data_IF_066080713585
#
_entry.id   IF_066080713585
#
_cell.length_a   1.000
_cell.length_b   1.000
_cell.length_c   1.000
_cell.angle_alpha   90.00
_cell.angle_beta   90.00
_cell.angle_gamma   90.00
#
_symmetry.space_group_name_H-M   'P 1'
#
loop_
_entity.id
_entity.type
_entity.pdbx_description
1 polymer ?
#
# COMPACT_ATOMS: atom_id res chain seq x y z
N UNK A 1 40.45 8.29 -10.72
CA UNK A 1 39.66 9.07 -11.19
C UNK A 1 38.09 7.51 -10.63
N UNK A 2 37.33 7.65 -9.15
CA UNK A 2 36.68 6.84 -8.70
C UNK A 2 35.14 7.10 -9.65
N UNK A 3 34.69 6.52 -10.22
CA UNK A 3 33.92 6.05 -10.74
C UNK A 3 32.85 5.69 -9.49
N UNK A 4 32.31 6.90 -9.10
CA UNK A 4 31.36 6.61 -7.98
C UNK A 4 29.90 5.80 -9.16
N UNK A 5 29.53 5.01 -9.29
CA UNK A 5 28.56 4.16 -10.06
C UNK A 5 27.23 4.56 -9.23
N UNK A 6 26.69 4.99 -10.18
CA UNK A 6 25.38 5.70 -10.02
C UNK A 6 24.85 4.50 -9.90
N UNK A 7 24.06 4.07 -8.45
CA UNK A 7 23.29 3.25 -8.21
C UNK A 7 22.13 3.53 -8.34
N UNK A 8 21.04 2.96 -9.47
CA UNK A 8 19.59 2.98 -9.61
C UNK A 8 18.90 2.04 -9.44
N UNK A 9 17.65 2.52 -9.08
CA UNK A 9 16.76 1.13 -8.96
C UNK A 9 14.98 1.73 -9.55
N UNK A 10 14.02 1.02 -9.77
CA UNK A 10 12.97 1.07 -10.41
C UNK A 10 12.32 -0.28 -9.16
N UNK A 11 11.03 0.92 -9.02
CA UNK A 11 10.06 0.73 -8.21
C UNK A 11 8.38 0.58 -8.84
N UNK A 12 7.96 -0.33 -9.21
CA UNK A 12 6.76 -0.39 -10.24
C UNK A 12 5.65 0.62 -8.55
N UNK A 13 4.95 1.10 -9.14
CA UNK A 13 3.76 1.39 -7.90
C UNK A 13 2.85 1.80 -9.14
N UNK A 14 1.44 2.07 -8.07
CA UNK A 14 0.05 2.35 -9.36
C UNK A 14 -0.14 3.67 -8.09
N UNK A 15 -0.42 4.60 -9.16
CA UNK A 15 -1.31 5.70 -8.39
C UNK A 15 -3.05 5.78 -8.45
N UNK A 16 -3.41 6.26 -7.55
CA UNK A 16 -5.27 6.00 -7.09
C UNK A 16 -5.57 7.26 -6.14
N UNK A 17 -6.56 7.67 -6.57
CA UNK A 17 -6.89 8.87 -5.70
C UNK A 17 -8.86 8.73 -5.08
N UNK A 18 -8.99 9.04 -4.53
CA UNK A 18 -10.47 9.31 -3.82
C UNK A 18 -10.92 10.76 -3.20
N UNK A 19 -11.67 11.22 -4.17
CA UNK A 19 -12.07 12.70 -3.44
C UNK A 19 -11.27 13.67 -3.51
N UNK A 20 -10.00 13.66 -4.51
CA UNK A 20 -9.10 14.48 -4.37
C UNK A 20 -7.48 14.10 -3.55
N UNK A 21 -7.61 13.09 -2.35
CA UNK A 21 -6.63 12.41 -1.62
C UNK A 21 -6.20 11.33 -2.85
N UNK A 22 -4.85 11.39 -3.23
CA UNK A 22 -3.92 10.95 -3.78
C UNK A 22 -2.92 9.84 -3.31
N UNK A 23 -3.08 8.68 -3.49
CA UNK A 23 -1.70 7.74 -2.78
C UNK A 23 -1.15 6.63 -4.44
N UNK A 24 -0.16 6.87 -3.45
CA UNK A 24 1.17 5.67 -4.13
C UNK A 24 1.01 4.66 -3.87
N UNK A 25 0.54 3.49 -4.21
CA UNK A 25 0.18 1.93 -3.94
C UNK A 25 1.56 1.09 -4.29
N UNK A 26 2.15 0.61 -3.34
CA UNK A 26 3.10 -0.49 -4.00
C UNK A 26 3.19 -1.85 -2.69
N UNK A 27 3.64 -2.66 -3.84
CA UNK A 27 2.95 -4.26 -2.87
C UNK A 27 4.90 -4.17 -2.00
N UNK A 28 4.69 -4.33 -0.63
CA UNK A 28 5.77 -4.42 -0.04
C UNK A 28 6.95 -5.39 -0.02
N UNK A 29 6.45 -6.31 -0.87
CA UNK A 29 7.87 -7.59 -1.23
C UNK A 29 8.25 -6.55 -2.79
N UNK A 30 7.85 -5.70 -3.00
CA UNK A 30 8.81 -5.16 -3.96
C UNK A 30 9.72 -4.28 -3.72
N UNK A 31 9.32 -3.33 -2.19
CA UNK A 31 10.28 -2.82 -1.37
C UNK A 31 11.03 -3.68 -0.78
N UNK A 32 10.66 -4.85 -0.17
CA UNK A 32 11.72 -5.63 0.31
C UNK A 32 12.58 -6.21 -0.31
N UNK A 33 12.10 -6.34 -2.06
CA UNK A 33 13.32 -7.08 -2.78
C UNK A 33 14.50 -5.70 -3.24
N UNK A 34 14.03 -4.36 -3.54
CA UNK A 34 14.79 -3.05 -3.51
C UNK A 34 15.81 -2.92 -2.80
N UNK A 35 15.44 -3.56 -1.41
CA UNK A 35 15.94 -3.30 -0.33
C UNK A 35 17.17 -4.28 0.02
N UNK A 36 17.02 -5.66 -0.40
CA UNK A 36 17.54 -6.48 -0.38
C UNK A 36 18.74 -5.91 -1.53
N UNK A 37 18.76 -6.26 -2.54
CA UNK A 37 19.53 -5.46 -3.59
C UNK A 37 20.39 -4.42 -3.04
N UNK A 38 19.70 -3.02 -2.86
CA UNK A 38 20.55 -2.18 -1.99
C UNK A 38 21.77 -2.49 -0.74
N UNK A 39 21.08 -3.39 0.20
CA UNK A 39 22.31 -3.83 1.15
C UNK A 39 23.23 -4.45 0.15
N UNK A 40 22.91 -5.49 -0.68
CA UNK A 40 24.09 -6.11 -1.45
C UNK A 40 25.18 -5.18 -2.03
N UNK A 41 24.66 -4.12 -2.07
CA UNK A 41 25.71 -3.16 -2.76
C UNK A 41 26.24 -1.95 -2.07
N UNK A 42 25.46 -1.85 -0.31
CA UNK A 42 26.07 -0.79 0.36
C UNK A 42 26.33 -0.92 1.65
N UNK A 43 26.67 -2.71 2.31
CA UNK A 43 27.32 -3.23 2.81
C UNK A 43 26.50 -3.64 4.28
N UNK A 44 26.77 -4.13 5.12
CA UNK A 44 26.58 -4.69 6.34
C UNK A 44 26.09 -3.52 6.94
N UNK A 45 24.92 -3.84 7.66
CA UNK A 45 24.22 -2.57 8.82
C UNK A 45 24.17 -3.48 10.15
N UNK A 46 24.19 -2.71 11.29
CA UNK A 46 24.11 -2.81 12.34
C UNK A 46 23.16 -4.08 12.73
N UNK A 47 23.65 -4.52 13.98
CA UNK A 47 22.58 -5.91 14.39
C UNK A 47 20.96 -4.99 15.04
N UNK A 48 21.21 -4.02 15.47
CA UNK A 48 20.05 -3.37 16.09
C UNK A 48 19.11 -2.89 15.20
N UNK A 49 20.08 -2.36 13.90
CA UNK A 49 18.75 -2.21 12.25
C UNK A 49 18.81 -3.44 11.96
N UNK A 50 18.47 -4.72 12.04
CA UNK A 50 18.38 -5.95 11.65
C UNK A 50 16.65 -6.46 12.26
N UNK A 51 16.18 -5.94 13.10
CA UNK A 51 14.77 -6.47 13.36
C UNK A 51 13.89 -6.25 11.99
N UNK A 52 13.12 -7.22 11.52
CA UNK A 52 12.92 -7.22 10.12
C UNK A 52 11.85 -6.74 9.76
N UNK A 53 11.45 -6.25 10.77
CA UNK A 53 10.10 -4.94 10.46
C UNK A 53 10.38 -3.56 10.58
N UNK A 54 11.63 -3.51 11.78
CA UNK A 54 11.97 -1.90 11.72
C UNK A 54 12.49 -0.91 10.78
N UNK A 55 13.49 -2.04 10.46
CA UNK A 55 14.59 -1.35 9.11
C UNK A 55 13.55 -1.06 8.30
N UNK A 56 12.27 -1.81 7.53
CA UNK A 56 11.58 -1.39 6.49
C UNK A 56 10.63 -0.56 6.96
N UNK A 57 10.21 -0.36 8.37
CA UNK A 57 9.32 0.64 8.80
C UNK A 57 10.46 2.15 8.84
N UNK A 58 11.61 1.85 8.84
CA UNK A 58 11.91 3.54 8.54
C UNK A 58 12.43 3.83 7.40
N UNK A 59 12.75 3.04 6.62
CA UNK A 59 13.32 3.27 5.22
C UNK A 59 11.66 3.32 4.26
N UNK A 60 10.64 3.27 4.79
CA UNK A 60 9.45 3.32 4.25
C UNK A 60 9.06 4.85 4.31
N UNK A 61 9.32 5.21 5.84
CA UNK A 61 8.84 6.63 6.32
C UNK A 61 9.97 7.78 4.86
N UNK A 62 11.19 7.37 4.70
CA UNK A 62 12.36 7.82 3.86
C UNK A 62 11.51 8.11 2.60
N UNK A 63 11.12 6.54 2.08
CA UNK A 63 10.73 6.57 0.70
C UNK A 63 9.47 7.16 0.88
N UNK A 64 8.73 7.07 1.44
CA UNK A 64 7.31 8.39 1.42
C UNK A 64 7.48 10.18 1.19
N UNK A 65 8.78 10.33 2.13
CA UNK A 65 9.06 11.71 1.76
C UNK A 65 9.52 11.93 0.49
N UNK A 66 10.18 10.87 -0.31
CA UNK A 66 10.70 11.41 -1.15
C UNK A 66 9.90 10.95 -2.79
N UNK A 67 8.98 10.43 -2.58
CA UNK A 67 8.20 9.90 -3.65
C UNK A 67 6.86 10.80 -3.67
N UNK A 68 6.32 10.96 -2.54
CA UNK A 68 5.39 11.95 -2.26
C UNK A 68 5.25 13.51 -2.49
N UNK A 69 6.61 13.89 -2.64
CA UNK A 69 7.42 14.96 -3.02
C UNK A 69 6.19 15.64 -4.19
N UNK A 70 5.44 17.01 -3.80
CA UNK A 70 4.67 17.26 -5.60
C UNK A 70 5.87 17.80 -6.86
N UNK A 71 6.93 18.39 -6.60
CA UNK A 71 7.74 18.94 -7.43
C UNK A 71 9.21 18.23 -7.61
N UNK A 72 9.77 16.90 -6.88
CA UNK A 72 10.67 16.77 -7.10
C UNK A 72 10.41 14.74 -7.43
N UNK A 73 9.56 14.41 -6.50
CA UNK A 73 9.27 13.18 -6.36
C UNK A 73 7.97 12.73 -7.36
N UNK A 74 7.03 12.18 -7.17
CA UNK A 74 5.57 11.39 -8.09
C UNK A 74 4.32 12.33 -7.77
N UNK A 75 4.66 12.78 -6.15
CA UNK A 75 3.63 13.68 -5.59
C UNK A 75 1.84 12.70 -5.44
N UNK A 76 2.05 12.61 -3.83
CA UNK A 76 0.95 12.29 -3.40
C UNK A 76 0.56 12.68 -2.21
N UNK A 77 -0.29 12.56 -1.44
CA UNK A 77 -0.73 13.02 -0.07
C UNK A 77 -0.08 11.63 0.58
N UNK A 78 0.01 10.63 0.07
CA UNK A 78 0.84 9.48 0.84
C UNK A 78 0.80 8.10 0.21
N UNK A 79 1.53 7.07 0.92
CA UNK A 79 2.23 6.21 0.29
C UNK A 79 1.84 4.97 1.15
N UNK A 80 0.91 3.99 0.47
CA UNK A 80 0.29 2.67 0.55
C UNK A 80 1.20 1.46 0.81
N UNK A 81 1.45 1.22 1.76
CA UNK A 81 2.44 -0.37 1.25
C UNK A 81 1.11 -1.38 1.99
N UNK A 82 1.01 -2.19 0.73
CA UNK A 82 0.15 -3.48 0.78
C UNK A 82 0.83 -4.92 0.58
N UNK A 83 0.65 -5.42 1.80
CA UNK A 83 1.38 -6.45 2.17
C UNK A 83 -0.33 -7.90 2.21
N UNK A 84 0.65 -9.21 2.09
CA UNK A 84 -0.04 -10.02 1.94
C UNK A 84 -1.34 -10.25 3.25
N UNK A 85 -2.46 -10.57 2.88
CA UNK A 85 -2.96 -10.73 4.42
C UNK A 85 -2.85 -12.03 5.32
N UNK A 86 -3.09 -11.86 6.75
CA UNK A 86 -2.52 -12.67 7.55
C UNK A 86 -3.26 -14.19 8.00
N UNK A 87 -4.80 -13.39 7.36
CA UNK A 87 -5.90 -14.20 6.68
C UNK A 87 -6.91 -14.96 5.60
N UNK A 88 -6.77 -15.66 4.97
CA UNK A 88 -7.27 -16.18 4.27
C UNK A 88 -9.08 -15.41 3.56
N UNK A 89 -9.48 -15.38 4.53
CA UNK A 89 -10.77 -14.44 4.56
C UNK A 89 -10.55 -12.69 4.04
N UNK A 90 -9.41 -12.67 4.45
CA UNK A 90 -9.25 -10.77 3.97
C UNK A 90 -8.54 -10.76 2.73
N UNK A 91 -8.54 -9.69 2.06
CA UNK A 91 -8.02 -9.29 0.80
C UNK A 91 -7.11 -8.81 0.53
N UNK A 92 -6.03 -8.14 1.87
CA UNK A 92 -4.87 -7.81 1.84
C UNK A 92 -4.55 -7.15 3.19
N UNK A 93 -3.57 -6.78 3.09
CA UNK A 93 -3.41 -5.52 4.68
C UNK A 93 -2.41 -4.66 4.07
N UNK A 94 -2.74 -3.45 4.99
CA UNK A 94 -2.51 -2.30 3.72
C UNK A 94 -1.39 -0.99 5.83
N UNK A 95 -0.45 -0.81 5.30
CA UNK A 95 -0.12 0.59 6.15
C UNK A 95 0.17 1.71 5.40
N UNK A 96 -0.55 3.13 5.63
CA UNK A 96 -0.03 3.99 5.17
C UNK A 96 1.25 4.99 5.61
N UNK A 97 1.60 5.61 4.85
CA UNK A 97 2.78 6.68 4.98
C UNK A 97 2.04 7.97 4.46
N UNK A 98 2.36 8.79 5.57
CA UNK A 98 1.93 10.52 5.00
C UNK A 98 3.13 10.98 3.96
N UNK A 99 3.29 11.94 3.54
CA UNK A 99 3.88 12.65 2.73
C UNK A 99 4.65 12.97 3.20
N UNK A 100 4.43 13.93 5.04
CA UNK A 100 5.84 13.38 5.64
C UNK A 100 6.64 12.22 6.37
N UNK A 101 6.55 11.22 5.93
CA UNK A 101 6.86 10.03 6.13
C UNK A 101 6.21 8.64 7.79
N UNK A 102 5.31 10.26 8.24
CA UNK A 102 4.74 9.85 9.71
C UNK A 102 3.50 8.20 9.28
N UNK A 103 3.24 7.15 10.23
CA UNK A 103 2.07 6.00 9.93
C UNK A 103 1.12 6.91 10.45
N UNK A 104 -0.03 6.75 9.44
CA UNK A 104 -1.18 6.81 9.39
C UNK A 104 -1.83 5.19 10.17
N UNK A 105 -2.56 5.21 11.16
CA UNK A 105 -3.55 4.17 11.68
C UNK A 105 -4.24 3.26 10.69
N UNK A 106 -5.45 4.79 10.06
CA UNK A 106 -5.95 4.25 8.94
C UNK A 106 -6.29 5.29 8.15
N UNK A 107 -6.91 5.42 7.24
CA UNK A 107 -7.63 6.80 6.35
C UNK A 107 -8.55 5.77 5.17
N UNK A 108 -9.57 6.54 5.52
CA UNK A 108 -11.24 5.86 4.61
C UNK A 108 -11.18 5.88 3.27
N UNK A 109 -9.82 6.92 2.72
CA UNK A 109 -9.41 7.64 1.42
C UNK A 109 -8.70 6.27 0.53
N UNK A 110 -7.49 6.24 1.79
CA UNK A 110 -6.50 5.16 1.85
C UNK A 110 -6.92 3.71 1.06
N UNK A 111 -7.94 3.50 2.25
CA UNK A 111 -8.06 2.08 1.98
C UNK A 111 -9.34 1.49 0.78
N UNK A 112 -9.90 2.49 0.56
CA UNK A 112 -10.52 2.72 -0.91
C UNK A 112 -9.74 2.52 -1.71
N UNK A 113 -9.08 3.31 -2.29
CA UNK A 113 -7.30 3.05 -3.20
C UNK A 113 -6.39 1.69 -2.70
N UNK A 114 -6.40 1.47 -1.77
CA UNK A 114 -5.97 -0.46 -1.64
C UNK A 114 -7.09 -1.22 -2.36
N UNK A 115 -8.13 -1.03 -1.72
CA UNK A 115 -9.35 -2.02 -2.46
C UNK A 115 -9.15 -1.94 -3.76
N UNK A 116 -9.86 -0.92 -4.16
CA UNK A 116 -9.42 -0.72 -5.82
C UNK A 116 -8.09 -1.07 -6.48
N UNK A 117 -7.12 -0.88 -6.02
CA UNK A 117 -5.71 -1.52 -6.53
C UNK A 117 -5.51 -2.93 -6.02
N UNK A 118 -6.50 -3.65 -5.21
CA UNK A 118 -5.99 -5.10 -5.09
C UNK A 118 -6.85 -5.58 -6.28
N UNK A 119 -8.17 -5.29 -6.30
CA UNK A 119 -9.18 -5.71 -7.10
C UNK A 119 -8.71 -5.63 -8.68
N UNK A 120 -8.09 -4.12 -9.17
CA UNK A 120 -7.92 -4.20 -10.68
C UNK A 120 -6.36 -4.83 -10.81
N UNK A 121 -5.70 -5.22 -10.32
CA UNK A 121 -4.52 -6.02 -10.12
C UNK A 121 -4.66 -7.86 -10.28
N UNK A 122 -5.82 -8.10 -9.76
CA UNK A 122 -6.13 -9.15 -9.39
C UNK A 122 -6.88 -9.44 -11.03
N UNK A 123 -8.04 -8.47 -11.29
CA UNK A 123 -8.41 -8.35 -12.87
C UNK A 123 -7.69 -8.32 -14.22
N UNK A 124 -6.41 -7.66 -13.88
CA UNK A 124 -5.68 -7.60 -15.04
C UNK A 124 -4.82 -8.50 -15.00
N UNK A 125 -4.36 -9.28 -13.86
CA UNK A 125 -3.78 -10.82 -13.80
C UNK A 125 -4.31 -11.66 -14.26
N UNK A 126 -5.48 -11.94 -14.07
CA UNK A 126 -6.78 -13.24 -14.61
C UNK A 126 -7.53 -12.60 -16.39
N UNK A 127 -7.68 -11.67 -16.64
CA UNK A 127 -8.04 -11.26 -18.04
C UNK A 127 -6.45 -11.39 -18.89
N UNK A 128 -5.26 -11.42 -18.30
CA UNK A 128 -4.09 -11.95 -19.43
C UNK A 128 -3.99 -13.25 -19.54
N UNK A 129 -5.17 -13.97 -19.13
CA UNK A 129 -5.55 -15.65 -19.32
C UNK A 129 -6.68 -15.98 -19.72
N UNK A 130 -7.19 -16.02 -21.12
CA UNK A 130 -7.99 -15.84 -21.80
C UNK A 130 -9.29 -17.60 -21.47
N UNK A 131 -10.52 -17.07 -21.03
CA UNK A 131 -11.56 -17.84 -20.31
C UNK A 131 -11.05 -18.44 -18.86
N UNK A 132 -10.55 -17.33 -18.42
CA UNK A 132 -10.49 -17.58 -16.89
C UNK A 132 -11.64 -17.16 -16.26
N UNK A 133 -12.23 -18.49 -15.59
CA UNK A 133 -13.80 -18.25 -15.22
C UNK A 133 -13.39 -17.49 -13.61
N UNK A 134 -12.39 -17.81 -13.09
CA UNK A 134 -12.15 -16.56 -11.80
C UNK A 134 -12.54 -14.75 -11.95
N UNK A 135 -11.74 -14.93 -13.13
CA UNK A 135 -11.90 -13.40 -13.49
C UNK A 135 -13.47 -12.71 -13.07
N UNK A 136 -14.18 -13.55 -13.97
CA UNK A 136 -15.44 -13.04 -13.46
C UNK A 136 -16.17 -13.05 -12.28
N UNK A 137 -15.55 -13.96 -10.74
CA UNK A 137 -15.67 -14.02 -9.20
C UNK A 137 -14.87 -12.79 -8.61
N UNK A 138 -14.48 -12.09 -9.33
CA UNK A 138 -13.32 -11.00 -8.75
C UNK A 138 -14.20 -9.70 -8.95
N UNK A 139 -14.98 -9.69 -10.06
CA UNK A 139 -15.69 -9.18 -10.68
C UNK A 139 -17.28 -8.33 -9.48
N UNK A 140 -17.82 -9.99 -9.47
CA UNK A 140 -18.32 -10.49 -8.18
C UNK A 140 -18.17 -9.91 -6.74
N UNK A 141 -17.42 -9.76 -6.15
CA UNK A 141 -17.45 -9.92 -5.14
C UNK A 141 -17.82 -8.31 -4.31
N UNK A 142 -18.86 -8.08 -3.48
CA UNK A 142 -18.97 -7.39 -3.06
C UNK A 142 -19.07 -6.65 -1.74
N UNK A 143 -18.34 -7.39 -1.02
CA UNK A 143 -17.91 -7.89 0.54
C UNK A 143 -16.31 -7.75 0.21
N UNK A 144 -15.53 -7.05 1.12
CA UNK A 144 -14.08 -7.07 1.16
C UNK A 144 -13.72 -7.10 2.49
N UNK A 145 -12.38 -7.70 3.11
CA UNK A 145 -11.85 -6.76 4.35
C UNK A 145 -10.57 -6.94 4.33
N UNK A 146 -9.96 -5.93 4.74
CA UNK A 146 -8.48 -5.25 5.10
C UNK A 146 -8.15 -5.08 6.08
N UNK A 147 -6.64 -5.60 6.40
CA UNK A 147 -6.64 -5.43 7.39
C UNK A 147 -5.42 -4.14 7.80
N UNK A 148 -5.54 -3.31 8.92
CA UNK A 148 -5.32 -2.21 8.89
C UNK A 148 -4.77 -1.90 10.25
N UNK A 149 -3.73 -1.10 10.79
CA UNK A 149 -3.22 -1.01 12.36
C UNK A 149 -4.47 -1.06 12.98
N UNK A 150 -5.64 0.21 12.57
CA UNK A 150 -6.85 0.10 12.96
C UNK A 150 -7.31 -1.20 13.57
N UNK A 151 -6.85 -2.58 13.16
CA UNK A 151 -8.20 -3.49 13.30
C UNK A 151 -8.41 -3.79 11.44
N UNK A 152 -9.38 -5.30 11.42
CA UNK A 152 -9.76 -5.16 10.14
C UNK A 152 -10.94 -3.98 9.85
N UNK A 153 -10.87 -3.80 8.76
CA UNK A 153 -12.55 -2.64 8.28
C UNK A 153 -12.93 -3.42 6.89
N UNK A 154 -14.17 -3.87 7.28
CA UNK A 154 -15.15 -4.00 5.75
C UNK A 154 -15.31 -2.91 4.97
N UNK A 155 -15.21 -3.67 3.39
CA UNK A 155 -16.30 -2.70 2.46
C UNK A 155 -16.87 -3.58 2.00
N UNK A 156 -17.80 -2.58 1.44
CA UNK A 156 -19.10 -2.76 0.50
C UNK A 156 -18.63 -2.33 -1.06
N UNK A 157 -18.56 -3.35 -2.02
CA UNK A 157 -18.25 -2.48 -3.16
C UNK A 157 -19.56 -2.12 -3.88
N UNK A 158 -20.16 -1.08 -3.95
CA UNK A 158 -21.39 -0.34 -4.72
C UNK A 158 -21.11 -0.48 -5.96
N UNK A 159 -19.51 0.12 -6.65
CA UNK A 159 -19.71 0.37 -8.31
C UNK A 159 -18.16 0.06 -8.47
N UNK A 160 -18.46 -0.92 -9.60
CA UNK A 160 -16.88 -1.22 -10.30
C UNK A 160 -17.44 -1.10 -11.55
N UNK A 161 -16.31 -0.21 -12.44
CA UNK A 161 -15.43 0.20 -13.59
C UNK A 161 -14.31 0.43 -13.99
N UNK A 162 -14.19 0.58 -15.41
CA UNK A 162 -12.18 -0.24 -15.86
C UNK A 162 -11.89 1.81 -15.26
N UNK A 163 -11.20 1.38 -14.02
CA UNK A 163 -10.45 2.72 -13.90
C UNK A 163 -11.60 3.58 -12.49
N UNK A 164 -12.41 2.88 -12.14
CA UNK A 164 -13.49 4.21 -11.42
C UNK A 164 -14.05 2.39 -10.39
N UNK A 165 -14.04 2.79 -8.81
CA UNK A 165 -15.13 1.85 -7.84
C UNK A 165 -15.77 3.00 -7.00
N UNK A 166 -16.63 2.57 -6.64
CA UNK A 166 -17.45 3.13 -5.30
C UNK A 166 -17.35 2.38 -4.26
N UNK A 167 -16.81 2.69 -2.86
CA UNK A 167 -16.93 1.63 -1.99
C UNK A 167 -17.25 2.42 -0.69
N UNK A 168 -18.07 1.47 0.33
CA UNK A 168 -19.07 2.20 1.54
C UNK A 168 -17.97 1.15 2.21
N UNK A 169 -17.23 1.91 3.79
CA UNK A 169 -16.11 1.59 4.58
C UNK A 169 -16.74 1.86 5.56
N UNK A 170 -16.84 0.14 6.43
CA UNK A 170 -17.03 0.46 7.96
C UNK A 170 -15.90 1.05 8.62
N UNK A 171 -15.95 1.99 8.83
CA UNK A 171 -14.60 2.61 9.57
C UNK A 171 -14.52 2.14 11.46
N UNK A 172 -15.44 1.50 11.53
CA UNK A 172 -15.68 0.90 13.34
C UNK A 172 -16.38 2.34 13.86
N UNK A 173 -16.31 2.05 15.54
CA UNK A 173 -16.64 3.02 16.04
C UNK A 173 -15.91 3.81 16.70
N UNK A 174 -16.02 5.18 16.82
CA UNK A 174 -15.47 6.32 17.48
C UNK A 174 -14.86 6.13 18.75
N UNK A 175 -13.09 6.57 19.00
CA UNK A 175 -12.64 6.43 20.51
C UNK A 175 -13.19 8.00 21.00
N UNK A 176 -13.89 7.78 22.07
CA UNK A 176 -14.10 9.34 22.90
C UNK A 176 -13.70 9.27 24.17
N UNK A 177 -12.55 8.48 24.71
CA UNK A 177 -12.16 9.00 25.79
C UNK A 177 -10.63 9.41 25.47
N UNK A 178 -10.28 10.46 25.76
CA UNK A 178 -9.32 11.39 25.49
C UNK A 178 -7.99 10.50 25.65
N UNK A 179 -8.01 9.61 26.62
CA UNK A 179 -6.85 9.03 27.43
C UNK A 179 -6.53 8.11 26.25
N UNK A 180 -7.50 7.54 25.16
CA UNK A 180 -7.59 6.42 24.07
C UNK A 180 -7.19 7.25 23.04
N UNK A 181 -7.13 8.05 23.02
CA UNK A 181 -7.09 9.15 21.43
C UNK A 181 -5.60 9.06 20.97
N UNK A 182 -5.35 8.05 20.02
CA UNK A 182 -3.78 7.60 19.74
C UNK A 182 -3.16 9.17 19.08
#
# INVERSE_FOLDING_TARGET
MTQSGEISFELPFAKFHAAGNDFIVVPENDIRKLLEHARGVLGEMSPEDTAPNRFLLLRSSMLARQICDRHTGIGADGLILLREPSGRRHLGKIRIRNSDGSEAEMSGNGIRCAAAYILDSARQRLESKPGNKQAQRVSRLRELRIETPAGVKSLQMLEADKGHWVFRVAMGEPILQAKKIP
#
